data_IF_924510763652
#
_entry.id   IF_924510763652
#
_cell.length_a   1.000
_cell.length_b   1.000
_cell.length_c   1.000
_cell.angle_alpha   90.00
_cell.angle_beta   90.00
_cell.angle_gamma   90.00
#
_symmetry.space_group_name_H-M   'P 1'
#
loop_
_entity.id
_entity.type
_entity.pdbx_description
1 polymer ?
#
# COMPACT_ATOMS: atom_id res chain seq x y z
N UNK A 1 -16.87 -15.51 -7.38
CA UNK A 1 -16.33 -14.15 -8.09
C UNK A 1 -15.12 -14.69 -8.89
N UNK A 2 -14.98 -14.25 -10.07
CA UNK A 2 -12.82 -14.55 -10.57
C UNK A 2 -12.33 -13.17 -10.33
N UNK A 3 -11.09 -12.99 -10.21
CA UNK A 3 -10.23 -12.43 -9.98
C UNK A 3 -8.84 -12.26 -11.36
N UNK A 4 -8.50 -11.43 -10.94
CA UNK A 4 -7.05 -11.34 -12.12
C UNK A 4 -6.12 -10.31 -11.98
N UNK A 5 -4.58 -10.79 -11.00
CA UNK A 5 -3.58 -9.76 -10.51
C UNK A 5 -2.58 -9.99 -11.63
N UNK A 6 -2.56 -8.63 -11.92
CA UNK A 6 -1.60 -8.12 -13.13
C UNK A 6 0.18 -7.65 -12.42
N UNK A 7 0.86 -8.00 -12.89
CA UNK A 7 2.05 -7.82 -12.15
C UNK A 7 2.55 -8.55 -10.82
N UNK A 8 3.51 -9.17 -11.12
CA UNK A 8 3.93 -10.44 -9.74
C UNK A 8 4.84 -9.72 -9.18
N UNK A 9 5.32 -8.42 -8.92
CA UNK A 9 6.63 -7.85 -8.39
C UNK A 9 5.93 -8.22 -6.44
N UNK A 10 6.77 -7.29 -5.75
CA UNK A 10 6.51 -7.11 -4.40
C UNK A 10 5.23 -7.04 -4.07
N UNK A 11 4.20 -6.67 -4.28
CA UNK A 11 2.93 -6.83 -4.24
C UNK A 11 1.57 -7.58 -4.81
N UNK A 12 2.06 -7.78 -5.94
CA UNK A 12 1.42 -8.53 -6.61
C UNK A 12 0.49 -10.07 -5.73
N UNK A 13 1.90 -10.52 -5.69
CA UNK A 13 1.47 -12.06 -4.93
C UNK A 13 0.78 -12.12 -3.93
N UNK A 14 1.19 -11.24 -2.29
CA UNK A 14 0.01 -11.04 -1.58
C UNK A 14 -1.21 -10.79 -1.51
N UNK A 15 -0.92 -9.86 -2.62
CA UNK A 15 -2.33 -9.36 -2.88
C UNK A 15 -3.26 -10.74 -3.54
N UNK A 16 -3.23 -11.32 -4.58
CA UNK A 16 -3.89 -12.65 -4.98
C UNK A 16 -3.57 -13.42 -4.00
N UNK A 17 -2.32 -13.61 -3.17
CA UNK A 17 -3.19 -14.92 -1.77
C UNK A 17 -4.38 -14.16 -1.14
N UNK A 18 -4.00 -13.10 -0.44
CA UNK A 18 -5.56 -12.65 0.06
C UNK A 18 -6.95 -12.06 -0.85
N UNK A 19 -6.71 -11.63 -1.35
CA UNK A 19 -8.16 -12.19 -2.26
C UNK A 19 -8.72 -13.79 -2.82
N UNK A 20 -7.40 -14.67 -2.89
CA UNK A 20 -7.95 -15.98 -3.20
C UNK A 20 -8.24 -16.47 -1.50
N UNK A 21 -7.90 -16.45 -0.66
CA UNK A 21 -7.98 -17.08 0.87
C UNK A 21 -9.63 -16.43 0.90
N UNK A 22 -10.15 -14.81 0.62
CA UNK A 22 -11.17 -14.29 0.61
C UNK A 22 -12.09 -15.19 -0.70
N UNK A 23 -11.95 -16.11 -1.01
CA UNK A 23 -12.58 -16.75 -2.19
C UNK A 23 -12.69 -16.45 -3.25
N UNK A 24 -11.81 -15.75 -3.46
CA UNK A 24 -11.87 -15.30 -5.01
C UNK A 24 -11.24 -16.19 -6.14
N UNK A 25 -11.74 -17.02 -6.92
CA UNK A 25 -11.06 -17.47 -8.21
C UNK A 25 -9.92 -16.71 -8.28
N UNK A 26 -8.44 -16.60 -7.72
CA UNK A 26 -7.79 -15.89 -8.53
C UNK A 26 -6.60 -16.16 -9.93
N UNK A 27 -6.63 -15.68 -10.71
CA UNK A 27 -5.68 -15.75 -11.90
C UNK A 27 -4.26 -15.08 -12.05
N UNK A 28 -2.79 -15.34 -11.83
CA UNK A 28 -2.19 -14.54 -11.82
C UNK A 28 -1.41 -13.93 -13.08
N UNK A 29 -0.93 -12.90 -13.52
CA UNK A 29 -0.06 -12.83 -14.79
C UNK A 29 1.37 -11.94 -14.48
N UNK A 30 1.93 -12.00 -15.87
CA UNK A 30 3.24 -10.94 -15.42
C UNK A 30 3.86 -11.56 -16.65
N UNK A 31 4.39 -10.77 -17.60
CA UNK A 31 4.97 -10.84 -18.33
C UNK A 31 6.62 -11.30 -18.59
N UNK A 32 7.05 -11.47 -17.14
CA UNK A 32 8.36 -12.13 -17.02
C UNK A 32 7.99 -13.32 -16.47
N UNK A 33 8.50 -14.35 -17.00
CA UNK A 33 7.92 -15.77 -16.54
C UNK A 33 8.58 -16.05 -15.40
N UNK A 34 9.45 -15.52 -15.14
CA UNK A 34 10.62 -15.57 -13.99
C UNK A 34 10.09 -15.07 -12.88
N UNK A 35 8.82 -14.25 -13.03
CA UNK A 35 7.91 -13.67 -11.64
C UNK A 35 7.10 -14.72 -11.43
N UNK A 36 6.29 -15.07 -12.59
CA UNK A 36 5.27 -16.20 -12.42
C UNK A 36 5.95 -17.35 -11.16
N UNK A 37 7.16 -17.77 -11.88
CA UNK A 37 7.99 -18.93 -10.97
C UNK A 37 8.18 -18.94 -9.79
N UNK A 38 8.37 -17.58 -9.45
CA UNK A 38 8.57 -16.75 -8.17
C UNK A 38 7.51 -16.56 -7.24
N UNK A 39 6.14 -16.15 -7.98
CA UNK A 39 5.24 -16.22 -7.17
C UNK A 39 4.34 -17.69 -6.98
N UNK A 40 4.41 -18.40 -7.94
CA UNK A 40 4.07 -19.65 -7.57
C UNK A 40 5.01 -20.54 -6.19
N UNK A 41 5.99 -20.28 -6.43
CA UNK A 41 6.79 -20.84 -4.61
C UNK A 41 5.81 -20.26 -3.76
N UNK A 42 6.08 -18.83 -3.75
CA UNK A 42 5.09 -17.69 -2.89
C UNK A 42 3.83 -18.67 -2.54
N UNK A 43 2.96 -18.26 -3.05
CA UNK A 43 1.77 -19.77 -2.97
C UNK A 43 1.71 -20.50 -2.49
N UNK A 44 2.67 -21.46 -2.63
CA UNK A 44 3.21 -22.72 -2.34
C UNK A 44 3.23 -22.49 -0.97
N UNK A 45 3.89 -21.60 -0.50
CA UNK A 45 5.04 -21.32 0.84
C UNK A 45 3.79 -21.02 1.58
N UNK A 46 2.28 -19.93 1.20
CA UNK A 46 1.45 -19.36 1.89
C UNK A 46 0.06 -20.50 2.22
N UNK A 47 0.19 -22.12 1.30
CA UNK A 47 -0.49 -22.83 1.12
C UNK A 47 -2.02 -22.03 0.60
N UNK A 48 -1.96 -21.75 -0.78
CA UNK A 48 -2.88 -20.28 -1.55
C UNK A 48 -2.70 -21.05 -3.10
N UNK A 49 -4.25 -21.63 -3.38
CA UNK A 49 -4.46 -21.54 -4.45
C UNK A 49 -4.86 -20.81 -5.58
N UNK A 50 -3.82 -20.55 -6.43
CA UNK A 50 -4.14 -19.32 -7.66
C UNK A 50 -3.89 -19.79 -9.23
N UNK A 51 -4.23 -19.55 -9.81
CA UNK A 51 -4.05 -20.10 -11.29
C UNK A 51 -2.93 -18.96 -11.75
N UNK A 52 -1.93 -19.29 -12.63
CA UNK A 52 -0.73 -18.66 -13.42
C UNK A 52 -1.09 -18.91 -14.67
N UNK A 53 -0.76 -17.83 -15.34
CA UNK A 53 -1.31 -17.76 -16.79
C UNK A 53 -0.44 -16.68 -17.33
N UNK A 54 0.36 -16.89 -18.48
CA UNK A 54 0.84 -16.49 -19.57
C UNK A 54 0.73 -15.51 -20.37
N UNK A 55 -0.45 -15.91 -20.97
CA UNK A 55 -1.40 -14.68 -21.80
C UNK A 55 -2.17 -14.10 -20.50
N UNK A 56 -2.34 -12.82 -21.14
CA UNK A 56 -2.72 -11.42 -21.15
C UNK A 56 -4.30 -11.90 -20.62
N UNK A 57 -5.03 -12.12 -22.43
CA UNK A 57 -6.08 -12.18 -22.64
C UNK A 57 -6.26 -13.36 -21.97
N UNK A 58 -6.24 -14.86 -21.81
CA UNK A 58 -6.22 -15.57 -21.00
C UNK A 58 -6.19 -15.29 -19.59
N UNK A 59 -5.50 -14.72 -18.98
CA UNK A 59 -5.45 -14.39 -17.58
C UNK A 59 -6.74 -13.42 -17.31
N UNK A 60 -7.43 -12.71 -17.81
CA UNK A 60 -8.53 -11.46 -17.25
C UNK A 60 -9.71 -12.17 -18.10
N UNK A 61 -9.66 -13.26 -18.95
CA UNK A 61 -10.68 -13.40 -19.28
C UNK A 61 -12.24 -14.00 -18.16
N UNK A 62 -13.35 -13.15 -18.91
CA UNK A 62 -14.23 -13.24 -17.37
C UNK A 62 -14.28 -12.98 -16.27
N UNK A 63 -13.44 -12.05 -15.65
CA UNK A 63 -12.65 -12.12 -14.92
C UNK A 63 -13.89 -10.48 -14.17
N UNK A 64 -14.26 -10.59 -13.09
CA UNK A 64 -14.96 -9.75 -11.84
C UNK A 64 -14.31 -8.33 -12.08
N UNK A 65 -12.50 -9.08 -11.07
CA UNK A 65 -11.92 -7.83 -10.70
C UNK A 65 -10.61 -8.03 -11.51
N UNK A 66 -10.34 -6.85 -12.09
CA UNK A 66 -8.86 -7.06 -12.17
C UNK A 66 -7.84 -5.60 -11.79
N UNK A 67 -6.77 -6.16 -10.76
CA UNK A 67 -5.97 -5.76 -10.05
C UNK A 67 -4.53 -5.40 -10.28
N UNK A 68 -4.30 -4.24 -11.14
CA UNK A 68 -2.88 -3.96 -11.54
C UNK A 68 -2.12 -3.50 -10.34
N UNK A 69 -0.59 -4.23 -10.58
CA UNK A 69 0.01 -3.95 -9.83
C UNK A 69 2.13 -3.83 -10.10
N UNK A 70 1.92 -3.31 -11.81
CA UNK A 70 3.39 -3.20 -12.26
C UNK A 70 3.86 -2.27 -12.01
N UNK A 71 5.31 -1.92 -12.12
CA UNK A 71 6.14 -0.75 -11.91
C UNK A 71 5.28 0.41 -11.86
N UNK A 72 5.93 1.38 -10.79
CA UNK A 72 4.94 2.87 -10.68
C UNK A 72 5.69 3.74 -11.87
N UNK A 73 4.97 3.67 -13.05
CA UNK A 73 5.26 4.14 -14.49
C UNK A 73 4.01 4.76 -15.01
N UNK A 74 3.23 5.84 -14.76
CA UNK A 74 2.42 6.12 -15.51
C UNK A 74 1.75 5.39 -16.76
N UNK A 75 2.49 5.96 -17.71
CA UNK A 75 2.31 5.50 -18.83
C UNK A 75 2.50 3.65 -19.12
N UNK A 76 3.50 3.08 -18.46
CA UNK A 76 2.97 1.64 -17.93
C UNK A 76 1.53 1.11 -17.81
N UNK A 77 1.38 1.32 -16.93
CA UNK A 77 -0.01 1.89 -16.19
C UNK A 77 -1.20 1.88 -17.09
N UNK A 78 -1.74 3.54 -17.26
CA UNK A 78 -2.03 3.04 -19.05
C UNK A 78 -2.11 2.45 -19.80
N UNK A 79 -1.07 1.88 -20.16
CA UNK A 79 -0.60 1.17 -21.66
C UNK A 79 -1.30 -0.20 -20.86
N UNK A 80 -1.18 -0.61 -19.72
CA UNK A 80 -2.07 -2.06 -19.17
C UNK A 80 -3.68 -1.95 -19.04
N UNK A 81 -3.95 -0.80 -18.76
CA UNK A 81 -5.38 -0.15 -18.48
C UNK A 81 -6.13 -0.43 -20.32
N UNK A 82 -5.81 0.21 -20.72
CA UNK A 82 -6.28 0.21 -22.00
C UNK A 82 -5.96 -1.26 -22.76
N UNK A 83 -5.26 -2.11 -22.69
CA UNK A 83 -4.88 -3.12 -23.17
C UNK A 83 -5.76 -4.14 -22.21
N UNK A 84 -6.40 -4.27 -21.29
CA UNK A 84 -7.17 -4.84 -20.04
C UNK A 84 -8.65 -4.50 -20.52
N UNK A 85 -9.19 -3.05 -20.81
CA UNK A 85 -10.58 -2.88 -21.22
C UNK A 85 -10.61 -3.48 -22.58
N UNK A 86 -10.15 -3.37 -23.53
CA UNK A 86 -10.02 -4.33 -24.64
C UNK A 86 -10.83 -5.82 -24.04
N UNK A 87 -10.08 -6.50 -23.24
CA UNK A 87 -10.21 -7.84 -22.73
C UNK A 87 -11.42 -8.54 -22.09
N UNK A 88 -11.65 -7.52 -21.06
CA UNK A 88 -12.73 -7.69 -20.38
C UNK A 88 -13.97 -7.22 -19.86
N UNK A 89 -15.12 -7.87 -19.49
CA UNK A 89 -16.54 -7.89 -20.08
C UNK A 89 -16.95 -6.28 -19.77
N UNK A 90 -17.40 -5.46 -19.97
CA UNK A 90 -18.25 -4.27 -19.65
C UNK A 90 -18.42 -3.92 -18.07
N UNK A 91 -18.74 -4.88 -17.34
CA UNK A 91 -18.65 -4.92 -15.84
C UNK A 91 -17.29 -4.92 -14.80
N UNK A 92 -16.75 -5.63 -15.53
CA UNK A 92 -15.60 -5.73 -14.86
C UNK A 92 -14.79 -4.46 -13.83
N UNK A 93 -14.46 -4.41 -12.81
CA UNK A 93 -13.66 -3.30 -11.96
C UNK A 93 -12.30 -3.61 -12.63
N UNK A 94 -11.77 -2.12 -12.75
CA UNK A 94 -9.99 -2.02 -13.14
C UNK A 94 -9.77 -1.23 -12.17
N UNK A 95 -8.61 -2.12 -11.43
CA UNK A 95 -8.47 -1.41 -9.79
C UNK A 95 -6.70 -1.41 -10.42
N UNK A 96 -6.14 -0.05 -10.05
CA UNK A 96 -4.77 -0.28 -9.91
C UNK A 96 -4.19 -0.54 -8.58
N UNK A 97 -2.98 -0.85 -7.94
CA UNK A 97 -2.11 -0.76 -6.81
C UNK A 97 -1.38 0.18 -7.23
N UNK A 98 -1.28 1.41 -7.76
CA UNK A 98 -0.73 2.75 -7.29
C UNK A 98 -0.60 3.26 -5.73
N UNK A 99 0.48 3.66 -5.48
CA UNK A 99 0.87 4.35 -4.59
C UNK A 99 0.91 5.88 -4.25
N UNK A 100 0.49 6.17 -5.76
CA UNK A 100 1.01 7.89 -5.56
C UNK A 100 0.03 8.46 -6.97
N UNK A 101 0.25 7.78 -7.76
CA UNK A 101 -0.93 8.62 -8.91
C UNK A 101 -2.03 9.02 -9.01
N UNK A 102 -2.50 9.77 -8.89
CA UNK A 102 -4.19 10.08 -8.85
C UNK A 102 -4.94 8.98 -9.91
N UNK A 103 -5.92 8.16 -9.59
CA UNK A 103 -6.79 7.25 -10.40
C UNK A 103 -7.68 7.94 -11.70
N UNK A 104 -7.85 9.52 -11.17
CA UNK A 104 -8.20 10.14 -12.55
C UNK A 104 -7.37 9.76 -13.92
N UNK A 105 -6.19 10.14 -13.51
CA UNK A 105 -5.00 9.96 -14.65
C UNK A 105 -4.94 8.70 -14.99
N UNK A 106 -4.94 7.56 -14.54
CA UNK A 106 -5.64 6.15 -15.00
C UNK A 106 -6.35 6.07 -15.98
N UNK A 107 -7.32 6.58 -15.56
CA UNK A 107 -9.29 6.66 -16.32
C UNK A 107 -8.50 6.90 -17.94
N UNK A 108 -7.43 7.97 -18.02
CA UNK A 108 -7.44 8.92 -19.40
C UNK A 108 -7.17 7.69 -20.06
N UNK A 109 -6.77 6.37 -20.36
CA UNK A 109 -6.59 5.82 -20.78
C UNK A 109 -7.46 4.70 -21.19
N UNK A 110 -8.60 4.84 -20.89
CA UNK A 110 -10.01 4.16 -21.01
C UNK A 110 -11.01 4.58 -21.42
N UNK A 111 -12.39 3.71 -22.22
CA UNK A 111 -13.39 4.33 -22.26
C UNK A 111 -14.15 4.45 -21.41
N UNK A 112 -14.27 3.36 -20.81
CA UNK A 112 -15.27 2.99 -19.65
C UNK A 112 -14.59 3.93 -18.48
N UNK A 113 -14.57 4.82 -18.20
CA UNK A 113 -14.04 5.61 -17.05
C UNK A 113 -14.51 5.10 -15.54
N UNK A 114 -15.98 5.17 -15.37
CA UNK A 114 -16.83 4.45 -14.61
C UNK A 114 -16.93 3.28 -13.43
N UNK A 115 -15.73 2.44 -14.20
CA UNK A 115 -15.16 1.08 -13.73
C UNK A 115 -14.08 0.82 -13.02
N UNK A 116 -13.44 2.26 -13.25
CA UNK A 116 -11.85 2.33 -12.94
C UNK A 116 -11.63 3.22 -11.40
N UNK A 117 -10.77 2.24 -10.64
CA UNK A 117 -10.51 2.56 -9.36
C UNK A 117 -9.07 2.42 -8.83
N UNK A 118 -8.81 2.65 -7.37
CA UNK A 118 -7.71 2.50 -6.33
C UNK A 118 -7.72 1.80 -5.57
N UNK A 119 -6.91 0.23 -5.75
CA UNK A 119 -6.96 -0.52 -4.67
C UNK A 119 -5.82 -0.12 -3.89
N UNK A 120 -5.27 0.47 -3.27
CA UNK A 120 -4.07 0.76 -2.41
C UNK A 120 -3.77 -0.38 -1.27
N UNK A 121 -2.88 -1.03 -1.25
CA UNK A 121 -2.66 -1.94 -0.30
C UNK A 121 -1.48 -1.44 0.27
N UNK A 122 -1.34 -2.32 1.63
CA UNK A 122 -0.38 -1.47 2.44
C UNK A 122 0.58 -2.56 2.32
N UNK A 123 2.26 -2.86 3.01
CA UNK A 123 3.10 -3.94 2.52
C UNK A 123 3.51 -4.57 4.60
N UNK A 124 2.95 -5.45 4.14
CA UNK A 124 2.81 -6.96 3.58
C UNK A 124 1.29 -7.22 3.53
N UNK A 125 0.83 -7.23 2.19
CA UNK A 125 -0.56 -6.92 1.93
C UNK A 125 -1.95 -8.36 2.51
N UNK A 126 -0.63 -9.59 2.46
CA UNK A 126 -1.33 -10.76 3.27
C UNK A 126 -1.32 -10.11 4.78
N UNK A 127 -0.86 -9.58 5.32
CA UNK A 127 -0.58 -9.05 6.93
C UNK A 127 -1.61 -7.89 6.98
N UNK A 128 -1.54 -6.79 6.61
CA UNK A 128 -2.27 -5.93 7.05
C UNK A 128 -3.32 -5.65 6.20
N UNK A 129 -4.60 -5.67 6.87
CA UNK A 129 -5.97 -5.90 6.54
C UNK A 129 -6.59 -4.40 5.25
N UNK A 130 -5.81 -3.58 5.97
CA UNK A 130 -6.53 -2.01 5.75
C UNK A 130 -6.08 -1.92 4.12
N UNK A 131 -7.13 -1.58 3.39
CA UNK A 131 -7.31 -1.22 1.78
C UNK A 131 -8.00 0.26 1.68
N UNK A 132 -7.15 1.33 1.16
CA UNK A 132 -7.55 2.18 0.24
C UNK A 132 -8.62 2.00 -0.83
N UNK A 133 -9.74 2.42 -0.97
CA UNK A 133 -10.72 2.78 -1.57
C UNK A 133 -10.65 3.84 -2.28
N UNK A 134 -9.63 4.25 -3.73
CA UNK A 134 -10.08 5.35 -4.10
C UNK A 134 -10.41 5.58 -5.35
N UNK A 135 -11.66 6.47 -5.50
CA UNK A 135 -12.50 7.01 -6.76
C UNK A 135 -11.42 7.88 -6.89
N UNK A 136 -11.80 7.70 -8.57
CA UNK A 136 -11.04 8.99 -9.16
C UNK A 136 -12.29 9.28 -10.20
N UNK A 137 -11.80 11.18 -10.41
CA UNK A 137 -13.05 12.04 -10.91
C UNK A 137 -14.31 11.17 -11.53
N UNK A 138 -14.13 10.11 -12.27
CA UNK A 138 -15.38 9.45 -13.12
C UNK A 138 -15.96 8.25 -12.44
N UNK A 139 -15.18 7.79 -11.14
CA UNK A 139 -15.59 5.91 -11.05
C UNK A 139 -17.17 6.78 -10.40
N UNK A 140 -17.57 5.59 -10.87
CA UNK A 140 -19.34 5.35 -10.39
C UNK A 140 -19.57 4.92 -8.88
N UNK A 141 -19.89 5.56 -7.88
CA UNK A 141 -20.18 5.48 -6.73
C UNK A 141 -20.90 4.25 -5.96
N UNK A 142 -21.46 3.39 -7.14
CA UNK A 142 -22.04 1.94 -7.25
C UNK A 142 -21.17 1.01 -7.28
N UNK A 143 -19.55 1.44 -8.31
CA UNK A 143 -18.01 0.73 -8.16
C UNK A 143 -17.57 0.89 -6.70
N UNK A 144 -17.42 1.80 -6.32
CA UNK A 144 -16.82 2.03 -4.89
C UNK A 144 -17.44 0.84 -4.31
N UNK A 145 -18.74 1.26 -3.85
CA UNK A 145 -19.48 0.47 -2.81
C UNK A 145 -19.57 -1.27 -2.94
N UNK A 146 -19.49 -1.62 -4.98
CA UNK A 146 -19.06 -3.11 -5.02
C UNK A 146 -17.42 -3.31 -4.43
N UNK A 147 -16.65 -2.84 -4.90
CA UNK A 147 -15.58 -2.69 -4.53
C UNK A 147 -15.38 -3.00 -2.78
N UNK A 148 -15.96 -2.17 -2.31
CA UNK A 148 -15.92 -1.99 -0.86
C UNK A 148 -16.77 -3.67 -0.16
N UNK A 149 -17.60 -4.10 -0.63
CA UNK A 149 -18.15 -4.75 0.13
C UNK A 149 -17.31 -5.93 -0.22
N UNK A 150 -16.93 -6.26 -1.77
CA UNK A 150 -15.91 -7.64 -2.18
C UNK A 150 -14.96 -7.58 -1.54
N UNK A 151 -13.74 -6.24 -0.81
CA UNK A 151 -13.19 -6.73 0.21
C UNK A 151 -13.32 -6.84 1.61
N UNK A 152 -14.29 -6.40 2.31
CA UNK A 152 -15.34 -6.69 3.42
C UNK A 152 -14.95 -8.16 3.59
N UNK A 153 -16.14 -8.85 2.20
CA UNK A 153 -16.22 -10.42 2.08
C UNK A 153 -15.14 -10.88 2.48
N UNK A 154 -13.90 -10.58 1.85
CA UNK A 154 -12.55 -11.16 2.09
C UNK A 154 -11.94 -11.24 2.97
N UNK A 155 -12.56 -10.43 4.29
CA UNK A 155 -11.66 -10.21 5.67
C UNK A 155 -10.84 -9.09 5.55
N UNK A 156 -11.09 -8.17 4.88
CA UNK A 156 -10.07 -6.82 4.82
C UNK A 156 -11.36 -6.17 5.17
N UNK A 157 -10.41 -4.54 5.44
CA UNK A 157 -10.89 -3.75 5.90
C UNK A 157 -10.63 -1.91 5.08
N UNK A 158 -12.07 -1.81 4.47
CA UNK A 158 -11.71 -0.89 3.10
C UNK A 158 -12.02 0.61 3.91
N UNK A 159 -10.86 1.55 2.91
CA UNK A 159 -11.28 2.86 3.86
C UNK A 159 -11.30 4.09 2.42
N UNK A 160 -12.33 4.13 2.69
CA UNK A 160 -12.83 4.91 1.14
C UNK A 160 -12.34 6.34 1.26
N UNK A 161 -11.28 6.72 0.16
CA UNK A 161 -10.89 7.73 -0.32
C UNK A 161 -11.85 8.23 -1.67
N UNK A 162 -12.06 9.56 -0.62
CA UNK A 162 -13.44 10.03 -1.53
C UNK A 162 -12.71 11.25 -3.03
N UNK A 163 -11.18 11.69 -3.00
CA UNK A 163 -10.62 12.12 -3.76
C UNK A 163 -9.15 11.87 -3.94
N UNK A 164 -8.53 11.51 -5.44
CA UNK A 164 -7.79 11.08 -5.52
C UNK A 164 -6.30 11.63 -5.68
N UNK A 165 -6.13 12.38 -4.42
CA UNK A 165 -5.12 13.26 -4.15
C UNK A 165 -3.95 12.58 -4.24
N UNK A 166 -2.54 13.14 -4.70
CA UNK A 166 -1.68 11.89 -4.44
C UNK A 166 -0.86 11.90 -2.99
N UNK A 167 -0.74 9.94 -3.25
CA UNK A 167 -0.32 9.40 -1.66
C UNK A 167 -1.55 9.48 -1.22
N UNK A 168 -2.44 9.65 -1.88
CA UNK A 168 -3.73 9.54 -1.00
C UNK A 168 -3.84 9.46 0.18
N UNK A 169 -4.32 8.75 1.08
CA UNK A 169 -4.55 9.42 2.98
C UNK A 169 -3.40 8.16 3.43
N UNK A 170 -2.80 7.21 3.09
CA UNK A 170 -2.07 6.43 4.37
C UNK A 170 -0.91 6.85 3.47
N UNK A 171 0.00 7.28 2.26
CA UNK A 171 1.02 7.68 2.54
C UNK A 171 1.44 8.91 2.96
N UNK A 172 0.42 9.84 3.09
CA UNK A 172 0.29 11.15 3.19
C UNK A 172 0.31 11.52 4.44
N UNK A 173 -0.32 10.81 5.70
CA UNK A 173 0.25 10.79 7.14
C UNK A 173 1.31 10.09 7.39
N UNK A 174 1.67 9.09 6.53
CA UNK A 174 3.10 8.55 6.68
C UNK A 174 4.33 9.30 6.18
N UNK A 175 4.58 9.78 5.27
CA UNK A 175 5.54 10.66 4.84
C UNK A 175 5.16 12.41 5.71
N UNK A 176 4.25 12.42 6.18
CA UNK A 176 3.98 13.73 7.42
C UNK A 176 5.11 13.01 8.48
N UNK A 177 5.09 12.12 9.12
CA UNK A 177 5.54 11.40 10.15
C UNK A 177 7.21 11.32 9.45
N UNK A 178 7.58 10.91 8.92
CA UNK A 178 8.81 10.28 8.05
C UNK A 178 9.36 12.06 8.07
N UNK A 179 8.66 12.81 7.39
CA UNK A 179 9.42 13.98 7.33
C UNK A 179 10.28 14.56 8.27
N UNK A 180 8.95 15.19 9.56
CA UNK A 180 9.34 15.25 10.99
C UNK A 180 10.48 14.56 11.53
N UNK A 181 10.51 12.78 11.51
CA UNK A 181 11.49 11.97 11.84
C UNK A 181 12.84 12.25 11.91
N UNK A 182 12.64 12.29 9.95
CA UNK A 182 14.11 12.75 9.52
C UNK A 182 15.06 14.36 10.17
N UNK A 183 14.20 15.18 9.92
CA UNK A 183 14.36 15.87 10.46
C UNK A 183 14.76 16.36 11.72
N UNK A 184 14.24 15.82 12.60
CA UNK A 184 14.38 15.43 14.23
C UNK A 184 16.35 14.88 13.88
N UNK A 185 16.21 14.00 13.51
CA UNK A 185 17.59 13.05 13.64
C UNK A 185 18.82 13.88 12.72
N UNK A 186 18.95 14.76 11.58
CA UNK A 186 19.43 15.49 11.14
C UNK A 186 19.97 16.77 11.74
N UNK A 187 19.11 17.55 12.66
CA UNK A 187 19.16 18.58 13.26
C UNK A 187 19.81 18.12 14.49
N UNK A 188 20.06 17.05 14.72
CA UNK A 188 20.74 16.13 16.18
C UNK A 188 19.96 16.55 17.30
N UNK A 189 18.79 16.63 16.89
CA UNK A 189 17.72 16.40 18.62
C UNK A 189 17.65 15.14 19.02
N UNK A 190 17.60 13.90 18.39
CA UNK A 190 17.59 12.68 19.08
C UNK A 190 18.16 11.73 18.06
N UNK A 191 19.06 10.76 18.53
CA UNK A 191 19.44 9.81 17.78
C UNK A 191 18.44 9.02 16.95
N UNK A 192 18.96 7.82 15.68
CA UNK A 192 17.36 7.20 15.19
C UNK A 192 16.96 6.48 15.70
N UNK A 193 17.70 5.84 16.41
CA UNK A 193 17.55 4.36 17.33
C UNK A 193 16.47 4.65 18.41
N UNK A 194 16.57 5.79 19.05
CA UNK A 194 15.86 6.46 20.39
C UNK A 194 14.51 6.72 19.52
N UNK A 195 14.50 7.93 18.72
CA UNK A 195 13.41 7.98 17.63
C UNK A 195 13.13 7.26 17.32
N UNK A 196 13.51 5.88 17.37
CA UNK A 196 12.46 4.05 16.66
C UNK A 196 12.05 4.21 17.75
N UNK A 197 12.54 4.06 19.12
CA UNK A 197 11.75 3.92 20.92
C UNK A 197 10.98 4.44 20.78
N UNK A 198 11.07 5.97 20.71
CA UNK A 198 9.68 7.00 21.16
C UNK A 198 8.82 6.57 20.51
N UNK A 199 9.05 6.52 19.25
CA UNK A 199 8.05 6.52 18.50
C UNK A 199 7.16 4.93 18.44
N UNK A 200 8.11 4.10 18.44
CA UNK A 200 7.66 2.59 18.55
C UNK A 200 6.53 2.30 20.01
N UNK A 201 7.27 3.00 21.00
CA UNK A 201 6.60 2.19 22.32
C UNK A 201 5.63 3.86 22.82
N UNK A 202 5.86 5.10 22.42
CA UNK A 202 4.74 6.23 22.48
C UNK A 202 3.29 6.31 21.69
N UNK A 203 4.05 6.83 20.35
CA UNK A 203 3.21 7.27 19.76
C UNK A 203 2.42 6.37 18.96
N UNK A 204 3.41 5.01 18.51
CA UNK A 204 2.81 3.86 17.52
C UNK A 204 1.65 3.32 18.38
N UNK A 205 1.89 2.95 19.27
CA UNK A 205 1.45 2.06 20.70
C UNK A 205 -0.40 2.91 20.35
N UNK A 206 0.50 4.05 21.04
CA UNK A 206 -1.29 4.70 21.41
C UNK A 206 -1.87 4.71 19.76
N UNK A 207 -1.20 4.89 18.53
CA UNK A 207 -1.98 5.39 17.20
C UNK A 207 -2.53 3.41 17.01
N UNK A 208 -2.49 2.50 17.68
CA UNK A 208 -2.80 1.20 16.98
C UNK A 208 -3.77 0.90 17.87
N UNK A 209 -4.53 1.65 18.67
CA UNK A 209 -5.90 1.48 19.55
C UNK A 209 -6.87 2.74 19.35
N UNK A 210 -5.97 3.92 19.15
CA UNK A 210 -7.15 4.87 19.23
C UNK A 210 -6.77 5.97 17.41
N UNK A 211 -7.51 6.16 17.15
CA UNK A 211 -7.23 6.83 15.49
C UNK A 211 -6.78 8.59 15.85
N UNK A 212 -6.33 9.33 14.50
CA UNK A 212 -6.08 10.55 15.26
C UNK A 212 -6.86 11.32 15.19
N UNK A 213 -8.45 11.09 14.57
CA UNK A 213 -9.54 12.45 15.28
C UNK A 213 -9.78 12.16 16.46
N UNK A 214 -10.26 10.80 16.65
CA UNK A 214 -10.64 9.99 17.91
C UNK A 214 -10.09 10.58 19.31
N UNK A 215 -8.47 10.85 18.45
CA UNK A 215 -7.27 10.96 20.41
C UNK A 215 -7.30 12.50 20.28
N UNK A 216 -8.35 13.39 19.49
CA UNK A 216 -8.44 14.92 19.30
C UNK A 216 -9.46 14.90 20.76
N UNK A 217 -10.34 14.21 20.09
CA UNK A 217 -11.55 14.38 21.05
C UNK A 217 -11.41 13.98 22.17
N UNK A 218 -10.57 13.06 22.21
CA UNK A 218 -10.14 12.63 24.24
C UNK A 218 -8.96 13.72 24.59
N UNK A 219 -8.13 14.02 23.66
CA UNK A 219 -7.18 15.07 24.34
C UNK A 219 -7.91 16.26 24.69
N UNK A 220 -8.93 16.85 24.39
CA UNK A 220 -9.62 18.01 23.99
C UNK A 220 -9.27 19.22 23.11
N UNK A 221 -10.58 19.25 21.81
CA UNK A 221 -10.11 20.46 20.72
C UNK A 221 -9.53 21.61 21.62
N UNK A 222 -9.66 22.06 22.47
CA UNK A 222 -8.71 23.56 22.75
C UNK A 222 -7.16 23.27 23.28
N UNK A 223 -7.20 22.22 23.89
CA UNK A 223 -6.22 21.64 23.89
C UNK A 223 -5.35 21.49 22.79
N UNK A 224 -5.75 21.08 21.76
CA UNK A 224 -5.09 20.86 20.06
C UNK A 224 -4.69 22.37 19.57
N UNK A 225 -5.49 23.07 19.94
CA UNK A 225 -5.86 24.20 19.52
C UNK A 225 -4.53 25.39 19.99
N UNK A 226 -4.86 25.37 21.10
CA UNK A 226 -3.66 25.91 22.52
C UNK A 226 -2.42 25.46 21.70
N UNK A 227 -2.36 24.03 21.43
CA UNK A 227 -0.56 23.56 21.35
C UNK A 227 -0.05 23.60 19.96
N UNK A 228 -1.79 23.52 18.68
CA UNK A 228 -1.22 23.36 17.45
C UNK A 228 -1.00 25.07 16.95
N UNK A 229 -1.42 25.89 18.18
CA UNK A 229 -1.23 27.53 17.44
C UNK A 229 0.44 28.30 17.62
N UNK A 230 1.68 27.12 18.12
CA UNK A 230 2.30 27.12 18.52
C UNK A 230 3.50 26.45 17.24
N UNK A 231 3.12 24.91 17.98
CA UNK A 231 3.86 23.94 17.54
C UNK A 231 3.93 23.88 16.45
N UNK A 232 2.50 24.10 15.08
CA UNK A 232 2.62 24.25 13.65
C UNK A 232 3.70 24.59 13.12
N UNK A 233 4.08 25.72 13.47
CA UNK A 233 4.66 26.76 12.73
C UNK A 233 6.65 26.10 12.81
N UNK A 234 6.98 25.47 13.85
CA UNK A 234 8.12 24.90 14.23
C UNK A 234 8.41 22.98 13.78
N UNK A 235 7.33 22.94 12.94
CA UNK A 235 7.46 21.25 12.64
C UNK A 235 8.04 21.62 11.10
N UNK A 236 8.68 20.33 10.50
CA UNK A 236 9.23 20.50 9.34
C UNK A 236 8.06 20.26 8.55
N UNK A 237 8.08 21.32 7.82
CA UNK A 237 7.48 21.72 6.11
C UNK A 237 8.05 21.84 4.98
N UNK A 238 9.28 21.12 5.05
CA UNK A 238 10.23 21.55 3.51
C UNK A 238 9.27 20.40 2.38
N UNK A 239 9.16 21.22 1.10
CA UNK A 239 8.93 20.38 0.06
C UNK A 239 10.30 19.43 -0.48
N UNK A 240 11.25 19.57 -0.12
CA UNK A 240 12.49 19.01 -0.26
C UNK A 240 12.67 17.67 0.30
N UNK A 241 13.67 17.09 -0.23
CA UNK A 241 13.89 15.63 0.43
C UNK A 241 14.85 15.87 0.71
N UNK A 242 15.10 15.90 2.35
CA UNK A 242 16.55 15.77 3.37
C UNK A 242 17.75 15.86 2.91
N UNK A 243 18.54 16.53 3.08
CA UNK A 243 20.02 16.56 3.09
C UNK A 243 20.13 15.37 3.20
N UNK A 244 20.50 14.62 4.37
CA UNK A 244 20.64 13.40 5.34
C UNK A 244 19.94 12.41 4.14
N UNK A 245 19.43 12.13 3.97
CA UNK A 245 18.37 10.57 2.83
C UNK A 245 19.62 10.99 2.01
N UNK A 246 19.67 12.15 1.23
CA UNK A 246 20.53 12.57 -0.20
C UNK A 246 21.88 12.37 -0.09
N UNK A 247 22.69 12.31 0.95
CA UNK A 247 23.90 12.41 1.05
C UNK A 247 23.54 10.58 1.19
N UNK A 248 23.12 9.46 2.09
CA UNK A 248 23.27 8.48 2.28
C UNK A 248 22.47 7.31 0.55
N UNK A 249 22.16 8.10 0.05
CA UNK A 249 21.64 7.33 -1.61
C UNK A 249 22.89 8.02 -2.61
N UNK A 250 23.66 9.13 -2.12
CA UNK A 250 24.89 9.23 -3.00
C UNK A 250 25.75 8.37 -2.83
N UNK A 251 26.06 7.78 -1.28
CA UNK A 251 26.57 6.58 -1.25
C UNK A 251 26.56 5.60 -1.10
N UNK A 252 25.38 5.22 -1.66
CA UNK A 252 24.38 3.71 -2.11
C UNK A 252 24.20 3.31 -1.01
N UNK A 253 24.43 3.79 0.42
CA UNK A 253 23.56 3.54 1.51
C UNK A 253 22.04 3.12 1.68
N UNK A 254 21.37 2.05 1.04
CA UNK A 254 19.97 2.26 0.40
C UNK A 254 19.26 1.16 1.00
N UNK A 255 19.65 0.90 2.61
CA UNK A 255 19.07 0.25 3.85
C UNK A 255 19.27 -0.99 3.69
N UNK A 256 18.29 -1.88 3.81
CA UNK A 256 18.53 -3.69 3.82
C UNK A 256 19.16 -4.70 2.37
N UNK A 257 18.58 -3.70 1.28
CA UNK A 257 18.88 -3.98 0.48
C UNK A 257 20.59 -4.08 -0.54
N UNK A 258 21.61 -3.01 0.00
CA UNK A 258 22.64 -2.80 0.44
C UNK A 258 23.41 -2.96 1.69
N UNK A 259 22.55 -3.49 2.73
CA UNK A 259 22.89 -3.73 4.05
C UNK A 259 23.53 -2.99 4.96
N UNK A 260 23.48 -1.70 3.95
CA UNK A 260 23.35 -0.11 4.97
C UNK A 260 22.79 0.64 4.58
N UNK A 261 22.13 1.70 5.60
CA UNK A 261 20.83 2.93 5.35
C UNK A 261 21.77 3.47 6.67
N UNK A 262 20.59 4.15 7.49
CA UNK A 262 20.31 4.44 8.33
C UNK A 262 21.23 3.86 9.65
N UNK A 263 20.31 2.25 9.39
CA UNK A 263 21.48 1.43 9.82
C UNK A 263 22.15 0.33 9.21
N UNK A 264 23.08 -0.73 10.20
CA UNK A 264 23.64 -1.58 9.58
C UNK A 264 22.76 -2.88 9.44
N UNK A 265 23.33 -3.58 8.52
CA UNK A 265 22.40 -5.10 8.36
C UNK A 265 23.14 -6.08 8.27
N UNK A 266 23.53 -7.00 8.38
CA UNK A 266 23.84 -8.78 7.63
C UNK A 266 22.55 -9.32 6.81
N UNK A 267 22.84 -10.25 6.02
CA UNK A 267 21.62 -11.11 5.40
C UNK A 267 21.24 -11.86 6.03
N UNK A 268 21.69 -12.11 7.44
CA UNK A 268 21.41 -12.99 8.51
C UNK A 268 20.15 -12.76 9.27
N UNK A 269 20.58 -11.13 9.36
CA UNK A 269 19.99 -10.37 10.26
C UNK A 269 18.69 -9.39 9.45
N UNK A 270 18.79 -9.51 8.26
CA UNK A 270 17.67 -9.17 7.62
C UNK A 270 16.54 -10.24 7.46
N UNK A 271 16.97 -11.12 7.25
CA UNK A 271 16.05 -12.48 7.36
C UNK A 271 15.05 -12.34 8.56
N UNK A 272 16.07 -12.42 9.90
CA UNK A 272 15.51 -12.35 11.04
C UNK A 272 14.33 -11.28 11.19
N UNK A 273 14.91 -9.94 11.03
CA UNK A 273 13.79 -9.09 11.28
C UNK A 273 12.40 -8.98 10.29
N UNK A 274 12.57 -9.37 8.91
CA UNK A 274 11.83 -9.97 8.22
C UNK A 274 10.36 -10.54 9.16
N UNK A 275 11.23 -11.99 9.62
CA UNK A 275 10.43 -12.52 10.45
C UNK A 275 10.03 -12.36 11.49
N UNK A 276 10.65 -11.93 12.37
CA UNK A 276 10.41 -11.06 13.35
C UNK A 276 9.22 -9.96 13.58
N UNK A 277 9.17 -9.25 12.13
CA UNK A 277 8.07 -8.06 11.65
C UNK A 277 6.94 -8.64 11.59
N UNK A 278 6.60 -9.89 10.39
CA UNK A 278 5.33 -10.50 10.00
C UNK A 278 4.89 -10.98 11.44
N UNK A 279 5.69 -11.76 12.83
CA UNK A 279 5.09 -12.18 13.41
C UNK A 279 4.47 -10.95 14.54
N UNK A 280 4.90 -10.21 14.82
CA UNK A 280 5.01 -9.24 15.68
C UNK A 280 3.46 -8.37 14.82
N UNK A 281 3.14 -8.07 13.73
CA UNK A 281 2.60 -7.60 13.11
C UNK A 281 1.05 -8.38 12.85
N UNK A 282 1.26 -9.60 12.80
CA UNK A 282 0.33 -10.63 13.43
C UNK A 282 -0.24 -10.96 14.50
N UNK A 283 0.73 -10.57 15.79
CA UNK A 283 0.36 -10.40 17.34
C UNK A 283 -0.84 -9.22 17.45
N UNK A 284 0.25 -8.31 17.00
CA UNK A 284 -0.61 -6.53 16.79
C UNK A 284 -2.15 -6.71 16.44
N UNK A 285 -2.37 -7.35 14.88
CA UNK A 285 -3.66 -7.18 14.38
C UNK A 285 -4.66 -8.08 15.35
N UNK A 286 -4.05 -8.99 15.55
CA UNK A 286 -4.83 -9.94 16.41
C UNK A 286 -5.44 -9.59 17.76
N UNK A 287 -4.46 -8.30 18.44
CA UNK A 287 -4.99 -7.81 19.22
C UNK A 287 -6.27 -6.21 19.43
N UNK A 288 -5.83 -6.65 17.81
CA UNK A 288 -6.92 -4.99 17.31
C UNK A 288 -8.09 -5.68 16.76
N UNK A 289 -8.15 -6.48 16.34
CA UNK A 289 -9.39 -7.49 16.40
C UNK A 289 -10.15 -7.94 17.37
N UNK A 290 -9.35 -8.28 19.09
CA UNK A 290 -10.35 -8.12 20.12
C UNK A 290 -10.87 -7.62 20.68
#
# INVERSE_FOLDING_TARGET
>A
MKGAMIGLGTMGPGIAATLARGGLQMTCYDVKAEQLRKAEAEMRALNVKVAFEPDLARAVAGADLVVEAVPERLELKQLVFGNVEKLVPAKTIIASNTSGFPITRLQEAVSKKERVLGLHWSNPPHIIPMVEVIAGAHTAPAVVQKAKALLADCGLIPVVVEKDVPGFVHNRLLYAILREAVSLVEKGVISAEELDKCFKWGLGLKLAVIGPMELLDVAGLDIYEAVAGYLNADLENSADVPAYIKKLTRQKHLGMKTGKGIFEYTPEGVQQLRTARGAKLLAVRKAMQS
#
